data_IF_644796878725
#
_entry.id   IF_644796878725
#
_cell.length_a   1.000
_cell.length_b   1.000
_cell.length_c   1.000
_cell.angle_alpha   90.00
_cell.angle_beta   90.00
_cell.angle_gamma   90.00
#
_symmetry.space_group_name_H-M   'P 1'
#
loop_
_entity.id
_entity.type
_entity.pdbx_description
1 polymer ?
#
# COMPACT_ATOMS: atom_id res chain seq x y z
N UNK A 1 5.65 55.35 -38.82
CA UNK A 1 5.60 55.19 -37.33
C UNK A 1 4.86 53.65 -37.67
N UNK A 2 5.53 52.47 -37.20
CA UNK A 2 6.13 51.74 -35.92
C UNK A 2 4.74 51.52 -35.22
N UNK A 3 5.04 49.94 -35.14
CA UNK A 3 4.26 49.30 -33.85
C UNK A 3 2.38 48.76 -34.31
N UNK A 4 1.78 47.33 -34.39
CA UNK A 4 2.23 46.49 -33.10
C UNK A 4 2.28 45.31 -33.74
N UNK A 5 2.74 44.67 -34.26
CA UNK A 5 3.68 43.54 -34.49
C UNK A 5 3.08 42.99 -33.18
N UNK A 6 1.80 42.41 -32.10
CA UNK A 6 1.88 41.62 -30.67
C UNK A 6 0.24 40.98 -30.90
N UNK A 7 0.75 39.71 -31.44
CA UNK A 7 -1.08 38.82 -31.55
C UNK A 7 -0.16 37.55 -32.41
N UNK A 8 1.07 37.02 -31.55
CA UNK A 8 1.43 35.56 -31.52
C UNK A 8 2.63 35.21 -30.57
N UNK A 9 1.45 35.35 -29.56
CA UNK A 9 1.85 34.79 -28.19
C UNK A 9 0.63 34.10 -27.20
N UNK A 10 -0.06 34.63 -26.69
CA UNK A 10 -1.14 34.58 -25.72
C UNK A 10 -2.22 33.55 -25.89
N UNK A 11 -2.23 32.92 -27.46
CA UNK A 11 -3.62 32.19 -27.99
C UNK A 11 -2.54 30.13 -27.36
N UNK A 12 -1.13 30.55 -27.24
CA UNK A 12 -0.58 29.32 -27.17
C UNK A 12 -0.16 28.97 -25.71
N UNK A 13 -0.01 30.04 -24.72
CA UNK A 13 0.13 29.47 -23.37
C UNK A 13 -1.67 29.40 -22.31
N UNK A 14 -2.68 29.29 -23.55
CA UNK A 14 -3.62 28.58 -22.73
C UNK A 14 -4.36 26.46 -23.37
N UNK A 15 -2.77 26.29 -23.83
CA UNK A 15 -2.32 24.65 -23.59
C UNK A 15 -1.83 24.92 -22.48
N UNK A 16 -2.09 25.27 -21.36
CA UNK A 16 -1.91 24.10 -20.10
C UNK A 16 -3.20 23.23 -20.19
N UNK A 17 -2.74 22.21 -20.83
CA UNK A 17 -3.41 20.83 -20.62
C UNK A 17 -3.31 20.83 -18.86
N UNK A 18 -4.56 20.85 -18.58
CA UNK A 18 -4.22 20.24 -16.99
C UNK A 18 -4.47 18.94 -17.59
N UNK A 19 -3.34 18.20 -18.20
CA UNK A 19 -3.04 17.17 -17.64
C UNK A 19 -3.77 16.58 -16.03
N UNK A 20 -4.71 16.30 -15.85
CA UNK A 20 -4.90 15.75 -14.65
C UNK A 20 -4.27 13.98 -15.33
N UNK A 21 -3.05 14.58 -14.33
CA UNK A 21 -2.21 13.14 -13.92
C UNK A 21 -3.09 12.22 -12.99
N UNK A 22 -3.74 11.47 -13.66
CA UNK A 22 -4.52 10.59 -12.68
C UNK A 22 -3.61 10.29 -11.49
N UNK A 23 -3.71 10.47 -10.85
CA UNK A 23 -3.18 10.05 -9.47
C UNK A 23 -3.00 8.80 -9.20
N UNK A 24 -2.00 7.61 -8.43
CA UNK A 24 -2.47 6.62 -8.48
C UNK A 24 -3.57 6.59 -7.26
N UNK A 25 -4.33 5.84 -7.18
CA UNK A 25 -4.92 5.93 -5.61
C UNK A 25 -3.95 5.74 -4.28
N UNK A 26 -4.59 6.00 -3.09
CA UNK A 26 -4.06 6.30 -2.34
C UNK A 26 -4.05 5.31 -1.34
N UNK A 27 -5.20 3.92 -1.39
CA UNK A 27 -5.94 3.34 -1.03
C UNK A 27 -5.90 2.17 -1.69
N UNK A 28 -5.94 0.48 -1.21
CA UNK A 28 -6.64 -0.27 -1.46
C UNK A 28 -7.44 -0.94 -0.23
N UNK A 29 -8.98 -1.97 -1.09
CA UNK A 29 -9.80 -1.99 -0.26
C UNK A 29 -10.11 -3.56 -0.75
N UNK A 30 -10.45 -4.39 -0.05
CA UNK A 30 -10.96 -5.76 -0.37
C UNK A 30 -11.09 -6.36 -1.48
N UNK A 31 -10.71 -7.31 -2.44
CA UNK A 31 -11.11 -7.33 -3.35
C UNK A 31 -9.92 -6.78 -4.31
N UNK A 32 -9.91 -5.54 -4.39
CA UNK A 32 -8.20 -5.23 -4.79
C UNK A 32 -6.90 -5.90 -4.50
N UNK A 33 -5.98 -5.76 -5.61
CA UNK A 33 -4.87 -5.88 -5.46
C UNK A 33 -3.59 -4.87 -5.96
N UNK A 34 -2.38 -5.26 -5.14
CA UNK A 34 -1.55 -3.85 -5.70
C UNK A 34 -0.39 -5.24 -6.35
N UNK A 35 -0.14 -4.95 -7.30
CA UNK A 35 0.75 -6.44 -8.03
C UNK A 35 1.87 -5.16 -8.55
N UNK A 36 2.86 -6.32 -8.83
CA UNK A 36 4.25 -6.23 -9.34
C UNK A 36 4.22 -4.96 -9.91
N UNK A 37 5.38 -3.89 -10.08
CA UNK A 37 5.28 -3.09 -11.05
C UNK A 37 4.38 -1.81 -10.40
N UNK A 38 3.48 -1.58 -9.98
CA UNK A 38 2.14 -1.03 -9.53
C UNK A 38 2.38 -0.48 -7.88
N UNK A 39 1.60 0.65 -7.63
CA UNK A 39 2.04 1.56 -6.73
C UNK A 39 0.77 2.67 -6.19
N UNK A 40 0.89 2.98 -5.08
CA UNK A 40 0.30 3.48 -4.27
C UNK A 40 0.65 5.02 -3.97
N UNK A 41 -0.16 6.32 -3.43
CA UNK A 41 0.35 7.30 -3.86
C UNK A 41 -0.62 8.34 -2.91
N UNK A 42 -0.09 8.84 -1.52
CA UNK A 42 -0.67 9.80 -1.01
C UNK A 42 -1.26 10.76 -1.49
N UNK A 43 -2.25 11.56 -0.88
CA UNK A 43 -2.88 12.82 -1.67
C UNK A 43 -1.70 13.87 -2.01
N UNK A 44 -1.18 14.07 -1.11
CA UNK A 44 -0.02 15.02 -1.21
C UNK A 44 1.23 14.61 -2.24
N UNK A 45 1.24 13.56 -3.06
CA UNK A 45 2.09 13.20 -3.92
C UNK A 45 3.03 12.87 -3.11
N UNK A 46 3.52 13.02 -2.22
CA UNK A 46 4.80 13.38 -1.45
C UNK A 46 5.75 11.38 -0.73
N UNK A 47 4.34 10.89 -0.62
CA UNK A 47 4.85 8.76 -0.68
C UNK A 47 3.95 8.40 -1.15
N UNK A 48 4.42 7.23 -1.20
CA UNK A 48 4.20 5.98 -2.00
C UNK A 48 4.40 4.92 -1.94
N UNK A 49 3.58 3.91 -2.03
CA UNK A 49 3.77 2.44 -1.60
C UNK A 49 4.16 1.68 -3.09
N UNK A 50 5.54 0.88 -3.53
CA UNK A 50 5.46 0.32 -4.06
C UNK A 50 5.54 -1.15 -4.25
N UNK A 51 4.36 -2.15 -5.29
CA UNK A 51 5.15 -3.62 -5.01
C UNK A 51 6.32 -3.50 -6.11
N UNK A 52 7.55 -4.01 -6.07
CA UNK A 52 8.87 -4.15 -6.83
C UNK A 52 8.41 -5.05 -7.83
N UNK A 53 9.29 -5.15 -8.63
CA UNK A 53 9.76 -6.90 -9.25
C UNK A 53 10.78 -7.62 -8.95
N UNK A 54 11.43 -6.74 -7.89
CA UNK A 54 12.16 -8.07 -6.96
C UNK A 54 11.69 -8.50 -5.57
N UNK A 55 10.00 -8.49 -5.84
CA UNK A 55 9.70 -8.98 -4.73
C UNK A 55 9.30 -7.96 -3.35
N UNK A 56 9.64 -6.97 -3.44
CA UNK A 56 9.56 -6.02 -2.27
C UNK A 56 8.33 -5.01 -2.17
N UNK A 57 7.68 -5.07 -1.13
CA UNK A 57 7.06 -4.06 -0.82
C UNK A 57 7.49 -2.42 0.25
N UNK A 58 7.63 -1.44 -0.87
CA UNK A 58 8.37 -0.69 -0.18
C UNK A 58 7.24 0.98 -0.62
N UNK A 59 7.53 1.49 1.36
CA UNK A 59 7.04 2.92 1.18
C UNK A 59 8.35 3.71 1.24
N UNK A 60 7.54 4.88 0.26
CA UNK A 60 9.20 5.55 -0.20
C UNK A 60 8.71 6.93 -0.05
N UNK A 61 9.34 7.95 0.10
CA UNK A 61 9.20 9.48 0.34
C UNK A 61 9.84 9.88 -0.72
N UNK A 62 9.29 10.94 -1.72
CA UNK A 62 10.15 11.80 -3.00
C UNK A 62 9.89 10.56 -3.62
N UNK A 63 9.61 9.48 -3.94
CA UNK A 63 9.98 8.28 -4.61
C UNK A 63 11.27 7.56 -4.65
N UNK A 64 12.42 8.00 -3.76
CA UNK A 64 13.54 7.42 -3.23
C UNK A 64 14.07 7.54 -2.00
N UNK A 65 13.42 7.92 -1.45
CA UNK A 65 13.94 7.50 0.18
C UNK A 65 13.34 6.55 0.60
N UNK A 66 13.86 5.16 0.83
CA UNK A 66 12.58 4.38 1.43
C UNK A 66 12.82 4.67 2.66
N UNK A 67 11.11 4.53 3.75
CA UNK A 67 11.14 4.56 4.94
C UNK A 67 10.27 3.33 5.53
N UNK A 68 9.97 2.45 4.72
CA UNK A 68 9.98 1.15 5.58
C UNK A 68 9.55 0.11 4.41
N UNK A 69 9.42 -0.90 4.61
CA UNK A 69 9.77 -1.93 3.40
C UNK A 69 9.62 -3.41 3.94
N UNK A 70 9.12 -4.41 3.64
CA UNK A 70 8.95 -6.04 3.82
C UNK A 70 9.78 -6.68 4.10
N UNK A 71 10.87 -6.27 3.37
CA UNK A 71 12.16 -6.92 3.15
C UNK A 71 12.32 -8.39 2.86
N UNK A 72 11.25 -8.69 1.71
CA UNK A 72 11.07 -9.24 1.05
C UNK A 72 11.74 -9.48 -0.73
N UNK A 73 12.77 -8.80 -0.63
CA UNK A 73 13.43 -8.65 -1.90
C UNK A 73 14.59 -10.28 -1.97
N UNK A 74 13.87 -10.65 -2.93
CA UNK A 74 14.93 -11.81 -4.08
C UNK A 74 14.16 -13.11 -3.19
N UNK A 75 13.24 -13.23 -1.66
CA UNK A 75 12.67 -14.00 -1.54
C UNK A 75 12.17 -14.98 -2.28
N UNK A 76 12.18 -16.38 -2.15
CA UNK A 76 11.43 -17.64 -2.82
C UNK A 76 11.30 -18.31 -1.87
N UNK A 77 10.36 -19.22 -2.34
CA UNK A 77 9.46 -20.27 -1.48
C UNK A 77 9.40 -20.91 -2.30
N UNK A 78 9.97 -22.74 -2.09
CA UNK A 78 10.27 -23.36 -3.19
C UNK A 78 8.95 -24.60 -2.24
N UNK A 79 8.19 -25.17 -3.05
CA UNK A 79 7.33 -26.32 -2.80
C UNK A 79 7.15 -27.44 -3.36
N UNK A 80 6.78 -28.94 -2.80
CA UNK A 80 6.48 -29.75 -4.06
C UNK A 80 4.56 -29.80 -3.63
N UNK A 81 4.10 -29.72 -5.33
CA UNK A 81 2.46 -30.00 -5.35
C UNK A 81 2.42 -31.57 -6.01
N UNK A 82 1.95 -32.12 -5.17
CA UNK A 82 1.30 -33.42 -4.87
C UNK A 82 0.73 -33.84 -6.35
N UNK A 83 -0.66 -32.70 -6.81
CA UNK A 83 -1.12 -32.94 -7.99
C UNK A 83 -0.32 -32.78 -9.14
N UNK A 84 0.53 -32.34 -9.26
CA UNK A 84 1.55 -32.04 -10.74
C UNK A 84 2.76 -32.76 -10.11
N UNK A 85 2.82 -33.37 -9.47
CA UNK A 85 3.93 -34.77 -8.96
C UNK A 85 5.49 -33.91 -9.53
N UNK A 86 5.54 -32.64 -9.03
CA UNK A 86 6.47 -31.83 -9.27
C UNK A 86 6.98 -30.36 -8.16
N UNK A 87 8.42 -30.06 -7.92
CA UNK A 87 8.41 -28.95 -7.37
C UNK A 87 8.25 -27.41 -8.42
N UNK A 88 7.53 -26.55 -7.26
CA UNK A 88 7.25 -24.99 -7.76
C UNK A 88 7.88 -24.51 -6.59
N UNK A 89 8.45 -23.09 -7.59
CA UNK A 89 8.90 -21.51 -6.99
C UNK A 89 8.09 -21.13 -6.66
N UNK A 90 7.80 -20.34 -5.68
CA UNK A 90 6.72 -18.86 -5.53
C UNK A 90 7.43 -18.05 -5.37
N UNK A 91 7.32 -16.77 -5.41
CA UNK A 91 7.79 -15.39 -5.62
C UNK A 91 6.57 -14.25 -4.86
N UNK A 92 7.54 -13.28 -4.03
CA UNK A 92 6.10 -12.48 -3.49
C UNK A 92 5.82 -11.91 -5.08
N UNK A 93 4.42 -11.24 -5.35
CA UNK A 93 3.65 -10.89 -6.54
C UNK A 93 3.35 -9.87 -5.97
N UNK A 94 2.06 -9.99 -4.90
CA UNK A 94 1.42 -8.97 -4.80
C UNK A 94 0.67 -8.73 -3.74
N UNK A 95 0.07 -7.44 -3.29
CA UNK A 95 -0.36 -7.04 -1.80
C UNK A 95 -1.65 -7.19 -2.04
N UNK A 96 -2.78 -8.22 -1.07
CA UNK A 96 -4.10 -8.08 -1.02
C UNK A 96 -4.57 -8.19 0.55
N UNK A 97 -5.90 -8.82 0.48
CA UNK A 97 -6.70 -8.13 1.89
C UNK A 97 -6.61 -9.98 1.91
N UNK A 98 -6.84 -10.61 2.81
CA UNK A 98 -6.64 -12.29 3.53
C UNK A 98 -7.32 -12.16 4.58
N UNK A 99 -8.48 -13.22 4.85
CA UNK A 99 -8.61 -13.44 6.37
C UNK A 99 -8.22 -14.23 6.89
N UNK A 100 -8.24 -14.03 8.22
CA UNK A 100 -7.29 -14.99 8.97
C UNK A 100 -8.58 -15.37 10.30
N UNK A 101 -7.96 -16.16 11.28
CA UNK A 101 -8.95 -16.39 12.01
C UNK A 101 -8.69 -15.58 13.05
N UNK A 102 -8.33 -14.49 13.59
CA UNK A 102 -8.02 -13.58 13.88
C UNK A 102 -8.13 -12.14 13.54
N UNK A 103 -8.62 -12.00 12.38
CA UNK A 103 -9.24 -10.97 11.40
C UNK A 103 -8.77 -10.45 10.17
N UNK A 104 -8.74 -9.68 9.42
CA UNK A 104 -8.55 -9.64 7.91
C UNK A 104 -7.87 -8.95 7.86
N UNK A 105 -6.36 -9.13 7.41
CA UNK A 105 -5.35 -8.05 7.45
C UNK A 105 -4.73 -8.05 6.15
N UNK A 106 -3.41 -7.29 5.71
CA UNK A 106 -3.14 -7.44 4.29
C UNK A 106 -1.86 -8.50 4.24
N UNK A 107 -1.73 -8.65 2.96
CA UNK A 107 -0.74 -10.07 2.99
C UNK A 107 -0.40 -9.92 1.96
N UNK A 108 0.87 -10.06 2.11
CA UNK A 108 1.97 -10.13 0.67
C UNK A 108 2.02 -11.64 -0.15
N UNK A 109 1.56 -12.39 -0.90
CA UNK A 109 1.92 -13.46 -1.68
C UNK A 109 2.48 -13.63 -3.22
N UNK A 110 2.17 -14.98 -3.31
CA UNK A 110 2.66 -15.25 -4.68
C UNK A 110 1.17 -15.04 -5.45
N UNK A 111 1.66 -15.40 -7.11
CA UNK A 111 0.28 -14.95 -7.55
C UNK A 111 -0.72 -15.94 -7.96
N UNK A 112 -0.48 -16.83 -6.97
CA UNK A 112 -2.04 -17.82 -6.73
C UNK A 112 -2.27 -18.09 -5.36
N UNK A 113 -2.15 -16.93 -4.48
CA UNK A 113 -2.05 -16.81 -3.23
C UNK A 113 -1.65 -18.08 -1.97
N UNK A 114 -0.93 -18.92 -2.79
CA UNK A 114 -0.83 -20.28 -1.90
C UNK A 114 0.27 -19.85 -0.36
N UNK A 115 1.43 -18.96 -1.71
CA UNK A 115 2.52 -18.66 -0.61
C UNK A 115 2.46 -17.33 0.13
N UNK A 116 2.07 -17.43 1.35
CA UNK A 116 2.30 -16.25 1.95
C UNK A 116 3.99 -15.69 2.22
N UNK A 117 4.65 -14.26 1.71
CA UNK A 117 5.54 -14.24 2.22
C UNK A 117 5.73 -13.03 3.62
N UNK A 118 4.44 -12.02 3.85
CA UNK A 118 4.37 -11.32 4.46
C UNK A 118 3.32 -10.65 4.79
N UNK A 119 2.66 -10.53 5.98
CA UNK A 119 1.23 -10.35 6.50
C UNK A 119 1.60 -9.12 7.61
N UNK A 120 0.49 -8.05 7.57
CA UNK A 120 0.33 -7.14 8.72
C UNK A 120 0.89 -7.94 9.93
N UNK A 121 -0.04 -9.09 10.71
CA UNK A 121 0.17 -8.93 12.00
C UNK A 121 -0.53 -8.04 13.19
N UNK A 122 -2.05 -8.02 12.69
CA UNK A 122 -2.53 -7.17 13.79
C UNK A 122 -2.32 -6.97 14.94
N UNK A 123 -3.00 -7.93 15.50
CA UNK A 123 -2.71 -8.85 17.03
C UNK A 123 -1.44 -7.83 17.98
N UNK A 124 -0.37 -8.31 17.43
CA UNK A 124 0.86 -8.21 18.21
C UNK A 124 0.93 -6.29 17.76
N UNK A 125 0.81 -5.74 16.99
CA UNK A 125 0.70 -4.25 16.76
C UNK A 125 0.01 -3.35 17.38
N UNK A 126 -1.69 -4.25 17.28
CA UNK A 126 -2.38 -3.07 18.23
C UNK A 126 -2.10 -3.89 19.65
N UNK A 127 -1.86 -4.91 20.24
CA UNK A 127 -1.60 -5.13 21.70
C UNK A 127 -0.32 -4.13 21.84
N UNK A 128 0.69 -3.24 21.21
CA UNK A 128 1.70 -2.40 21.48
C UNK A 128 0.99 -1.22 21.50
N UNK A 129 0.54 -0.95 20.55
CA UNK A 129 -0.10 0.77 20.51
C UNK A 129 -1.44 0.63 21.33
N UNK A 130 -2.25 -0.21 21.45
CA UNK A 130 -3.17 -0.03 22.58
C UNK A 130 -3.26 0.04 24.00
N UNK A 131 -2.26 -0.92 24.56
CA UNK A 131 -1.75 -1.25 25.67
C UNK A 131 -2.11 -0.35 26.80
N UNK A 132 -0.92 1.19 26.31
CA UNK A 132 -1.08 2.76 27.00
C UNK A 132 -2.46 2.83 27.75
N UNK A 133 -3.70 2.52 27.15
CA UNK A 133 -4.72 3.21 27.20
C UNK A 133 -5.88 2.51 27.78
N UNK A 134 -5.79 1.04 28.03
CA UNK A 134 -6.27 -0.24 28.06
C UNK A 134 -7.73 -0.37 27.52
N UNK A 135 -8.03 0.22 26.19
CA UNK A 135 -9.29 0.67 24.94
C UNK A 135 -9.25 -0.45 23.79
N UNK A 136 -7.90 -1.20 23.72
CA UNK A 136 -7.95 -2.38 22.71
C UNK A 136 -9.26 -2.84 21.66
N UNK A 137 -9.24 -2.53 20.82
CA UNK A 137 -10.60 -2.85 20.20
C UNK A 137 -10.98 -4.31 20.44
N UNK A 138 -11.57 -5.14 20.05
CA UNK A 138 -11.75 -6.80 20.23
C UNK A 138 -11.78 -6.83 18.56
N UNK A 139 -12.38 -6.16 17.50
CA UNK A 139 -12.53 -6.46 16.18
C UNK A 139 -10.68 -5.94 15.18
N UNK A 140 -9.93 -6.64 15.25
CA UNK A 140 -9.04 -6.10 14.65
C UNK A 140 -8.76 -6.80 13.35
N UNK A 141 -9.51 -6.69 13.03
CA UNK A 141 -9.82 -6.86 11.17
C UNK A 141 -9.68 -5.51 10.64
N UNK A 142 -9.18 -5.29 8.90
CA UNK A 142 -8.80 -4.30 8.45
C UNK A 142 -9.50 -4.81 7.37
N UNK A 143 -9.76 -3.41 7.24
CA UNK A 143 -10.64 -3.41 5.30
C UNK A 143 -10.37 -1.73 4.17
N UNK A 144 -9.44 -0.97 4.81
CA UNK A 144 -8.99 0.40 4.06
C UNK A 144 -7.50 0.47 5.01
N UNK A 145 -6.67 -0.03 3.56
CA UNK A 145 -5.26 0.24 3.43
C UNK A 145 -4.91 1.71 2.86
N UNK A 146 -4.64 2.72 3.89
CA UNK A 146 -3.81 4.24 3.00
C UNK A 146 -2.63 4.21 3.14
N UNK A 147 -2.15 4.82 2.22
CA UNK A 147 -0.80 5.65 2.04
C UNK A 147 -0.98 7.62 2.67
N UNK A 148 -0.83 7.77 3.67
CA UNK A 148 -1.28 8.70 4.03
C UNK A 148 -0.52 9.84 3.84
N UNK A 149 -1.13 11.51 3.90
CA UNK A 149 0.30 12.50 3.72
C UNK A 149 1.06 12.90 4.98
N UNK A 150 0.90 12.56 5.65
CA UNK A 150 1.94 12.37 6.67
C UNK A 150 3.09 11.28 6.83
N UNK A 151 2.73 10.40 5.60
CA UNK A 151 3.88 9.04 5.38
C UNK A 151 3.83 8.15 5.84
N UNK A 152 2.60 7.54 6.74
CA UNK A 152 2.41 6.34 7.59
C UNK A 152 1.39 6.07 6.22
N UNK A 153 1.87 4.59 6.12
CA UNK A 153 0.71 3.71 5.49
C UNK A 153 0.07 2.61 7.02
N UNK A 154 -1.38 2.79 6.77
CA UNK A 154 -1.85 2.67 8.01
C UNK A 154 -3.42 1.69 7.18
N UNK A 155 -3.70 0.13 7.86
CA UNK A 155 -4.51 -0.54 7.80
C UNK A 155 -5.63 0.15 9.18
N UNK A 156 -6.97 0.40 8.37
CA UNK A 156 -7.89 1.00 9.17
C UNK A 156 -9.02 -0.35 9.36
N UNK A 157 -9.70 -0.15 10.57
CA UNK A 157 -10.93 -0.79 10.56
C UNK A 157 -11.72 0.06 10.12
N UNK A 158 -12.77 0.05 9.46
CA UNK A 158 -13.92 1.30 9.27
C UNK A 158 -15.22 0.80 9.35
N UNK A 159 -15.63 -0.61 9.77
CA UNK A 159 -17.20 -1.06 9.65
C UNK A 159 -17.66 -0.80 11.02
N UNK A 160 -16.39 -0.81 11.98
CA UNK A 160 -17.05 -0.56 13.78
C UNK A 160 -17.86 1.01 13.72
N UNK A 161 -19.34 0.92 13.67
CA UNK A 161 -19.82 1.85 13.82
C UNK A 161 -20.35 2.75 14.94
N UNK A 162 -19.75 1.61 15.63
CA UNK A 162 -20.25 2.41 17.54
C UNK A 162 -18.70 3.46 18.06
N UNK A 163 -17.49 3.17 17.35
CA UNK A 163 -16.54 3.46 17.82
C UNK A 163 -15.78 4.70 16.40
N UNK A 164 -16.34 4.33 15.12
CA UNK A 164 -15.70 4.97 14.37
C UNK A 164 -14.33 4.08 13.85
N UNK A 165 -13.78 5.03 12.54
CA UNK A 165 -12.20 4.20 12.41
C UNK A 165 -11.44 4.24 13.04
N UNK A 166 -10.44 3.13 12.96
CA UNK A 166 -9.29 3.28 14.18
C UNK A 166 -8.35 2.05 13.02
N UNK A 167 -7.14 2.65 13.58
CA UNK A 167 -6.26 1.72 12.93
C UNK A 167 -6.32 0.15 13.94
N UNK A 168 -5.62 -0.46 12.69
CA UNK A 168 -5.50 -2.26 13.19
C UNK A 168 -4.22 -2.42 12.98
N UNK A 169 -3.25 -1.70 12.23
CA UNK A 169 -1.96 -1.87 11.87
C UNK A 169 -1.39 -0.62 11.66
N UNK A 170 -0.11 -0.42 11.53
CA UNK A 170 0.61 1.03 11.18
C UNK A 170 2.13 0.62 10.73
N UNK A 171 2.87 1.50 9.64
CA UNK A 171 4.31 1.15 9.49
C UNK A 171 4.84 1.73 10.59
N UNK A 172 4.04 3.06 10.90
CA UNK A 172 5.05 3.68 12.37
C UNK A 172 5.82 4.25 11.83
N UNK A 173 6.18 5.08 10.46
CA UNK A 173 6.89 5.83 9.77
C UNK A 173 7.00 7.51 10.24
N UNK A 174 5.73 7.94 10.15
CA UNK A 174 5.32 9.35 10.08
C UNK A 174 6.24 10.78 9.39
N UNK A 175 6.33 9.81 8.25
CA UNK A 175 7.08 10.70 7.28
C UNK A 175 8.76 10.81 7.50
N UNK A 176 9.23 10.01 8.64
CA UNK A 176 10.72 10.20 9.20
C UNK A 176 11.56 9.27 8.31
#
# INVERSE_FOLDING_TARGET
MKKLTFLLLAVFMLQFSIVSAAFAKDTLVPGEKLVEGTYLVSKNGVFSLHMQWDGNLVLYKNGSTPLWSTDTDGVNYRYFDPLAGRYFTAWPHHLHFASTPDGTVIRLSDSTERVQFWNSNNRPWSNKHYSYIGNMPTNLSGDLLIVQDDGNLVLYNTKDTARGWYPVWASNTYGR
#
